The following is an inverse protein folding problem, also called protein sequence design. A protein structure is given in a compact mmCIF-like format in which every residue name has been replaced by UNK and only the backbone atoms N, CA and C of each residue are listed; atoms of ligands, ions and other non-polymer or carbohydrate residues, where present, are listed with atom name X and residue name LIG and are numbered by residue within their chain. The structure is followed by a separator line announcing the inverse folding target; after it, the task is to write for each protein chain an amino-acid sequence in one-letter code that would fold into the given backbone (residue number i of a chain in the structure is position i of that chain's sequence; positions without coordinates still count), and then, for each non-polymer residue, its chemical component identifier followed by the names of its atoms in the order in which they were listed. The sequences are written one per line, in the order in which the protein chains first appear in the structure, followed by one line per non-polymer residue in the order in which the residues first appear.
data_IF_603496764534
#
_entry.id   IF_603496764534
#
_cell.length_a   1.000
_cell.length_b   1.000
_cell.length_c   1.000
_cell.angle_alpha   90.00
_cell.angle_beta   90.00
_cell.angle_gamma   90.00
#
_symmetry.space_group_name_H-M   'P 1'
#
loop_
_entity.id
_entity.type
_entity.pdbx_description
1 polymer ?
#
# COMPACT_ATOMS: atom_id res chain seq x y z
N UNK A 1 -14.21 30.05 -26.72
CA UNK A 1 -15.07 29.68 -25.55
C UNK A 1 -16.28 29.09 -25.75
N UNK A 2 -16.26 27.91 -25.23
CA UNK A 2 -17.82 27.30 -25.65
C UNK A 2 -19.12 27.83 -25.16
N UNK A 3 -19.42 28.52 -25.63
CA UNK A 3 -20.87 29.69 -24.66
C UNK A 3 -22.10 28.20 -23.91
N UNK A 4 -21.98 27.16 -23.96
CA UNK A 4 -22.63 26.54 -23.48
C UNK A 4 -21.97 25.38 -22.55
N UNK A 5 -20.59 25.51 -22.22
CA UNK A 5 -19.79 24.88 -21.65
C UNK A 5 -20.22 24.98 -20.03
N UNK A 6 -20.87 24.28 -19.21
CA UNK A 6 -20.94 24.58 -17.94
C UNK A 6 -20.24 24.41 -16.80
N UNK A 7 -20.06 25.41 -15.91
CA UNK A 7 -18.70 25.20 -15.07
C UNK A 7 -18.25 24.13 -14.13
N UNK A 8 -17.18 23.91 -14.46
CA UNK A 8 -16.73 22.95 -13.52
C UNK A 8 -17.10 22.44 -12.38
N UNK A 9 -18.00 21.86 -12.24
CA UNK A 9 -18.66 21.07 -10.58
C UNK A 9 -17.19 20.92 -9.82
N UNK A 10 -17.00 21.48 -8.43
CA UNK A 10 -16.12 21.59 -7.54
C UNK A 10 -17.02 21.38 -6.03
N UNK A 11 -16.25 20.57 -5.29
CA UNK A 11 -17.15 19.83 -4.22
C UNK A 11 -16.58 20.74 -2.94
N UNK A 12 -17.21 21.12 -1.98
CA UNK A 12 -17.53 22.14 -0.76
C UNK A 12 -15.69 21.48 0.05
N UNK A 13 -15.60 20.21 -0.03
CA UNK A 13 -14.32 19.72 0.32
C UNK A 13 -13.19 19.83 -0.65
N UNK A 14 -13.22 19.85 -1.75
CA UNK A 14 -12.24 20.51 -2.62
C UNK A 14 -11.92 21.87 -2.67
N UNK A 15 -13.12 22.75 -2.63
CA UNK A 15 -12.61 24.09 -2.25
C UNK A 15 -12.31 24.56 -0.92
N UNK A 16 -12.82 23.79 0.17
CA UNK A 16 -11.98 23.60 1.28
C UNK A 16 -10.64 23.48 1.38
N UNK A 17 -10.03 22.45 0.44
CA UNK A 17 -8.48 21.94 0.91
C UNK A 17 -7.79 22.97 -0.34
N UNK A 18 -8.85 23.93 -1.51
CA UNK A 18 -7.77 24.61 -1.73
C UNK A 18 -7.69 26.05 -0.86
N UNK A 19 -8.48 26.21 -0.47
CA UNK A 19 -8.22 27.43 0.49
C UNK A 19 -7.25 26.95 1.80
N UNK A 20 -7.41 25.99 2.39
CA UNK A 20 -6.32 25.62 3.73
C UNK A 20 -4.92 25.70 3.20
N UNK A 21 -4.73 25.14 1.70
CA UNK A 21 -3.29 25.54 1.00
C UNK A 21 -2.83 26.46 0.78
N UNK A 22 -3.99 27.05 0.42
CA UNK A 22 -3.42 28.67 -0.07
C UNK A 22 -3.10 29.54 1.59
N UNK A 23 -3.93 29.25 2.37
CA UNK A 23 -3.68 30.10 3.76
C UNK A 23 -2.09 29.69 4.26
N UNK A 24 -2.01 28.13 4.12
CA UNK A 24 -1.14 27.53 4.81
C UNK A 24 -0.31 26.94 3.55
N UNK A 25 1.01 27.35 3.19
CA UNK A 25 1.74 26.66 2.39
C UNK A 25 3.04 25.66 2.18
N UNK A 26 3.29 25.77 4.02
CA UNK A 26 4.12 25.29 4.41
C UNK A 26 3.51 23.46 4.50
N UNK A 27 2.31 23.86 4.49
CA UNK A 27 1.77 22.41 5.28
C UNK A 27 2.17 20.68 4.41
N UNK A 28 2.27 21.10 3.03
CA UNK A 28 2.67 19.71 1.89
C UNK A 28 3.85 19.44 2.67
N UNK A 29 4.88 20.33 2.60
CA UNK A 29 6.11 19.89 3.53
C UNK A 29 5.94 19.31 4.63
N UNK A 30 4.72 19.77 5.62
CA UNK A 30 4.69 19.31 6.99
C UNK A 30 4.18 17.84 7.30
N UNK A 31 3.50 17.72 5.96
CA UNK A 31 2.53 16.57 5.35
C UNK A 31 3.70 15.58 5.19
N UNK A 32 5.22 16.19 4.39
CA UNK A 32 5.75 14.97 4.12
C UNK A 32 6.46 14.65 5.38
N UNK A 33 7.01 15.51 5.66
CA UNK A 33 7.79 15.47 6.98
C UNK A 33 7.17 14.10 8.19
N UNK A 34 5.95 14.25 8.15
CA UNK A 34 5.12 14.06 9.49
C UNK A 34 5.21 12.36 8.60
N UNK A 35 4.83 12.23 7.32
CA UNK A 35 4.68 10.94 6.59
C UNK A 35 6.58 10.06 7.02
N UNK A 36 7.38 10.68 6.88
CA UNK A 36 8.86 10.33 6.85
C UNK A 36 9.08 9.94 8.11
N UNK A 37 8.46 10.06 9.56
CA UNK A 37 8.92 9.39 10.98
C UNK A 37 8.31 7.91 10.74
N UNK A 38 7.38 7.55 10.41
CA UNK A 38 6.38 6.23 10.45
C UNK A 38 5.64 5.82 9.74
N UNK A 39 5.33 6.48 8.60
CA UNK A 39 4.94 6.06 7.17
C UNK A 39 6.47 5.75 6.10
N UNK A 40 6.93 6.74 5.46
CA UNK A 40 7.56 6.55 4.31
C UNK A 40 9.08 5.35 4.79
N UNK A 41 9.20 4.63 4.86
CA UNK A 41 10.45 3.70 5.48
C UNK A 41 11.25 3.50 4.13
N UNK A 42 12.29 3.89 4.40
CA UNK A 42 13.25 3.60 3.37
C UNK A 42 13.88 2.27 3.24
N UNK A 43 13.64 1.59 2.05
CA UNK A 43 13.97 0.09 2.38
C UNK A 43 14.89 -0.42 1.07
N UNK A 44 15.88 -0.38 1.29
CA UNK A 44 17.30 -1.42 0.58
C UNK A 44 16.65 -2.23 -0.58
N UNK A 45 16.53 -2.14 -2.10
CA UNK A 45 16.35 -3.31 -2.72
C UNK A 45 17.27 -4.18 -2.69
N UNK A 46 18.08 -4.35 -2.35
CA UNK A 46 19.29 -5.55 -2.51
C UNK A 46 18.63 -6.43 -1.66
N UNK A 47 18.18 -5.48 -0.33
CA UNK A 47 17.28 -6.32 1.08
C UNK A 47 16.40 -7.57 0.65
N UNK A 48 15.75 -6.27 -0.11
CA UNK A 48 14.55 -6.64 -0.23
C UNK A 48 14.74 -7.88 -0.94
N UNK A 49 15.26 -7.62 -2.61
CA UNK A 49 15.72 -8.50 -3.80
C UNK A 49 16.02 -9.98 -2.67
N UNK A 50 16.96 -10.43 -1.54
CA UNK A 50 17.30 -11.37 -0.93
C UNK A 50 16.11 -12.22 0.13
N UNK A 51 15.28 -10.91 0.31
CA UNK A 51 14.07 -11.78 1.01
C UNK A 51 13.47 -12.56 -0.22
N UNK A 52 13.09 -11.83 -0.94
CA UNK A 52 12.18 -12.33 -2.08
C UNK A 52 13.28 -13.78 -2.50
N UNK A 53 14.40 -13.86 -2.76
CA UNK A 53 15.13 -14.83 -3.34
C UNK A 53 15.01 -16.18 -1.87
N UNK A 54 15.37 -15.79 -0.76
CA UNK A 54 15.18 -16.97 0.15
C UNK A 54 13.08 -16.84 0.53
N UNK A 55 12.35 -16.42 -0.38
CA UNK A 55 10.94 -17.14 -0.13
C UNK A 55 10.38 -18.49 0.10
N UNK A 56 10.14 -19.10 1.19
CA UNK A 56 9.40 -20.83 0.74
C UNK A 56 8.51 -20.17 0.82
N UNK A 57 7.75 -20.90 -0.39
CA UNK A 57 6.31 -21.00 -0.90
C UNK A 57 5.54 -21.95 0.62
N UNK A 58 4.43 -21.06 0.58
CA UNK A 58 3.89 -21.12 1.72
C UNK A 58 2.37 -21.84 1.04
N UNK A 59 1.70 -22.76 1.80
CA UNK A 59 0.76 -23.99 1.41
C UNK A 59 -0.58 -22.93 1.28
N UNK A 60 -1.52 -23.07 0.10
CA UNK A 60 -2.77 -21.86 0.50
C UNK A 60 -3.46 -22.24 1.60
N UNK A 61 -3.64 -23.47 2.65
CA UNK A 61 -4.01 -23.50 4.05
C UNK A 61 -2.97 -23.96 4.78
N UNK A 62 -2.91 -22.97 5.31
CA UNK A 62 -1.29 -23.08 6.74
C UNK A 62 -1.96 -24.48 7.68
N UNK A 63 -3.18 -24.29 7.59
CA UNK A 63 -4.00 -25.59 9.43
C UNK A 63 -3.94 -26.51 8.72
N UNK A 64 -4.03 -26.36 7.27
CA UNK A 64 -4.74 -27.83 6.30
C UNK A 64 -3.43 -29.31 6.16
N UNK A 65 -3.91 -30.02 7.31
CA UNK A 65 -2.96 -30.93 7.51
C UNK A 65 -3.89 -32.39 6.19
N UNK A 66 -3.81 -31.60 5.37
CA UNK A 66 -3.71 -32.80 4.23
C UNK A 66 -2.72 -33.98 4.39
N UNK A 67 -3.20 -35.15 4.88
CA UNK A 67 -2.01 -36.80 4.48
C UNK A 67 -3.04 -37.06 3.07
N UNK A 68 -1.67 -37.17 2.09
CA UNK A 68 -2.30 -37.51 0.67
C UNK A 68 -2.52 -39.16 0.90
N UNK A 69 -3.68 -39.74 1.16
CA UNK A 69 -4.17 -41.09 1.37
C UNK A 69 -3.16 -42.19 0.15
N UNK A 70 -1.86 -42.61 0.27
CA UNK A 70 -0.86 -42.66 -0.39
C UNK A 70 0.17 -43.75 -0.34
N UNK A 71 0.66 -43.41 0.87
CA UNK A 71 1.38 -44.53 1.41
C UNK A 71 1.17 -44.53 3.12
N UNK A 72 0.24 -45.92 3.34
CA UNK A 72 0.54 -46.62 4.19
C UNK A 72 1.58 -48.10 4.42
N UNK A 73 2.54 -47.47 4.54
CA UNK A 73 4.22 -48.71 4.68
C UNK A 73 3.80 -49.02 6.50
N UNK A 74 3.06 -49.45 6.20
CA UNK A 74 2.71 -50.14 7.50
C UNK A 74 4.03 -50.84 8.22
N UNK A 75 4.85 -50.80 9.55
CA UNK A 75 6.22 -51.45 9.79
C UNK A 75 5.16 -52.92 10.39
N UNK A 76 6.03 -53.65 9.54
CA UNK A 76 6.05 -55.15 10.79
C UNK A 76 7.19 -55.20 11.62
#
# INVERSE_FOLDING_TARGET
MSFFARPHYTSDTTDFIRQLKQDKPQLDAQQQQGRGLLWDKDVDAEVWQDYRTGKVAQKAYVYYSYTPAGKRTSPM
#
